data_IF_972132489980
#
_entry.id   IF_972132489980
#
_cell.length_a   1.000
_cell.length_b   1.000
_cell.length_c   1.000
_cell.angle_alpha   90.00
_cell.angle_beta   90.00
_cell.angle_gamma   90.00
#
_symmetry.space_group_name_H-M   'P 1'
#
loop_
_entity.id
_entity.type
_entity.pdbx_description
1 polymer ?
#
# COMPACT_ATOMS: atom_id res chain seq x y z
N UNK A 1 -13.95 16.05 -16.26
CA UNK A 1 -14.59 16.82 -14.79
C UNK A 1 -15.56 17.68 -15.33
N UNK A 2 -16.89 17.45 -14.82
CA UNK A 2 -17.88 18.02 -15.03
C UNK A 2 -18.06 18.95 -14.06
N UNK A 3 -17.95 19.96 -13.92
CA UNK A 3 -17.70 20.76 -12.89
C UNK A 3 -19.22 21.19 -12.82
N UNK A 4 -20.32 20.70 -11.91
CA UNK A 4 -21.68 20.74 -11.39
C UNK A 4 -21.56 22.17 -11.06
N UNK A 5 -22.83 23.06 -11.44
CA UNK A 5 -22.84 24.79 -11.78
C UNK A 5 -23.20 24.51 -10.54
N UNK A 6 -22.69 25.70 -9.68
CA UNK A 6 -23.06 25.96 -8.55
C UNK A 6 -24.92 26.56 -7.93
N UNK A 7 -25.84 26.52 -8.85
CA UNK A 7 -27.14 26.58 -9.16
C UNK A 7 -28.07 24.97 -8.60
N UNK A 8 -26.91 23.94 -9.26
CA UNK A 8 -27.47 22.44 -8.90
C UNK A 8 -28.13 22.18 -7.62
N UNK A 9 -27.59 22.99 -6.65
CA UNK A 9 -27.56 22.53 -5.34
C UNK A 9 -28.30 23.07 -4.37
N UNK A 10 -28.92 24.14 -5.18
CA UNK A 10 -29.43 25.81 -4.55
C UNK A 10 -30.50 24.95 -3.62
N UNK A 11 -31.96 24.28 -3.85
CA UNK A 11 -32.35 23.49 -2.97
C UNK A 11 -32.06 22.78 -1.61
N UNK A 12 -30.59 22.79 -1.88
CA UNK A 12 -30.38 21.71 -0.46
C UNK A 12 -30.03 23.05 0.85
N UNK A 13 -29.56 22.55 2.12
CA UNK A 13 -28.94 23.13 3.15
C UNK A 13 -27.91 23.50 3.11
N UNK A 14 -27.44 24.90 3.22
CA UNK A 14 -25.78 24.78 3.34
C UNK A 14 -24.36 24.15 3.48
N UNK A 15 -24.55 22.92 4.11
CA UNK A 15 -24.19 21.92 4.91
C UNK A 15 -24.15 20.66 3.78
N UNK A 16 -25.48 20.50 3.32
CA UNK A 16 -25.36 19.55 2.41
C UNK A 16 -24.80 19.78 0.78
N UNK A 17 -25.30 21.55 0.40
CA UNK A 17 -24.47 21.73 -0.33
C UNK A 17 -22.81 21.59 -0.82
N UNK A 18 -22.13 21.94 0.23
CA UNK A 18 -20.90 21.62 0.69
C UNK A 18 -20.23 20.26 0.40
N UNK A 19 -21.17 19.18 1.33
CA UNK A 19 -21.14 17.93 1.11
C UNK A 19 -21.53 17.13 -0.05
N UNK A 20 -22.29 17.52 -1.05
CA UNK A 20 -22.76 17.06 -2.26
C UNK A 20 -21.67 17.62 -3.41
N UNK A 21 -20.95 19.12 -2.94
CA UNK A 21 -19.56 19.02 -3.80
C UNK A 21 -18.72 18.66 -3.50
N UNK A 22 -18.17 18.22 -2.71
CA UNK A 22 -17.11 17.09 -1.73
C UNK A 22 -16.98 15.77 -2.87
N UNK A 23 -18.95 15.23 -2.62
CA UNK A 23 -19.24 14.15 -2.80
C UNK A 23 -19.04 13.69 -4.24
N UNK A 24 -19.40 14.75 -5.35
CA UNK A 24 -19.21 15.29 -6.74
C UNK A 24 -17.86 14.66 -6.93
N UNK A 25 -16.55 15.39 -6.44
CA UNK A 25 -15.42 14.74 -6.40
C UNK A 25 -14.60 13.42 -6.30
N UNK A 26 -15.73 13.08 -5.03
CA UNK A 26 -15.21 11.63 -4.97
C UNK A 26 -16.75 10.29 -5.03
N UNK A 27 -17.13 10.60 -6.82
CA UNK A 27 -18.57 9.69 -6.56
C UNK A 27 -18.33 8.22 -6.13
N UNK A 28 -16.97 7.43 -6.07
CA UNK A 28 -17.11 6.26 -6.45
C UNK A 28 -16.71 5.74 -4.63
N UNK A 29 -16.49 6.79 -3.94
CA UNK A 29 -15.40 6.41 -2.70
C UNK A 29 -16.57 6.93 -1.23
N UNK A 30 -16.60 6.67 -0.05
CA UNK A 30 -17.53 6.45 0.29
C UNK A 30 -16.58 8.27 1.11
N UNK A 31 -17.78 8.92 1.44
CA UNK A 31 -16.95 10.45 1.98
C UNK A 31 -17.30 10.03 3.78
N UNK A 32 -16.35 10.20 4.28
CA UNK A 32 -16.16 10.34 5.87
C UNK A 32 -16.01 11.95 6.03
N UNK A 33 -17.44 12.35 6.44
CA UNK A 33 -17.55 14.02 6.76
C UNK A 33 -18.02 14.38 8.22
N UNK A 34 -16.50 14.76 8.44
CA UNK A 34 -16.42 15.48 9.91
C UNK A 34 -17.49 16.40 10.52
N UNK A 35 -18.24 16.00 11.64
CA UNK A 35 -19.31 16.77 12.19
C UNK A 35 -19.33 16.27 13.18
N UNK A 36 -18.84 17.90 14.15
CA UNK A 36 -18.58 17.26 15.59
C UNK A 36 -17.57 16.06 15.93
N UNK A 37 -17.86 15.47 16.60
CA UNK A 37 -16.82 14.32 17.55
C UNK A 37 -17.58 12.71 16.69
N UNK A 38 -17.95 12.46 15.12
CA UNK A 38 -18.59 11.91 14.68
C UNK A 38 -18.02 12.05 13.17
N UNK A 39 -18.07 11.10 12.33
CA UNK A 39 -17.64 10.93 11.22
C UNK A 39 -18.72 10.59 10.23
N UNK A 40 -19.94 11.16 9.79
CA UNK A 40 -20.92 10.85 8.98
C UNK A 40 -20.69 10.72 7.54
N UNK A 41 -21.75 10.11 7.17
CA UNK A 41 -21.96 9.56 5.71
C UNK A 41 -23.42 9.70 5.36
N UNK A 42 -23.77 10.07 4.19
CA UNK A 42 -25.00 10.27 3.96
C UNK A 42 -25.21 9.73 2.90
N UNK A 43 -26.93 9.51 2.76
CA UNK A 43 -27.44 8.93 1.30
C UNK A 43 -27.37 7.89 0.67
N UNK A 44 -26.52 7.32 -0.17
CA UNK A 44 -25.79 5.65 -0.54
C UNK A 44 -25.21 5.70 -0.18
N UNK A 45 -24.22 6.51 0.56
CA UNK A 45 -22.88 5.81 1.24
C UNK A 45 -23.15 5.55 2.81
N UNK A 46 -24.65 6.37 3.29
CA UNK A 46 -24.90 5.94 4.48
C UNK A 46 -25.64 4.11 4.43
N UNK A 47 -26.24 4.01 3.19
CA UNK A 47 -26.92 2.64 2.98
C UNK A 47 -25.77 1.45 2.99
N UNK A 48 -24.35 2.23 2.25
CA UNK A 48 -23.53 1.30 1.87
C UNK A 48 -22.79 0.57 3.24
N UNK A 49 -22.46 1.92 3.93
CA UNK A 49 -21.87 1.68 4.97
C UNK A 49 -22.35 1.00 6.16
N UNK A 50 -24.07 1.23 6.16
CA UNK A 50 -24.44 0.42 7.24
C UNK A 50 -24.45 -0.74 7.44
N UNK A 51 -25.16 -1.46 6.05
CA UNK A 51 -24.72 -2.77 5.73
C UNK A 51 -22.76 -3.23 5.47
N UNK A 52 -22.18 -2.57 5.16
CA UNK A 52 -20.55 -2.86 5.92
C UNK A 52 -20.61 -3.19 6.87
N UNK A 53 -20.91 -2.19 7.89
CA UNK A 53 -19.71 -2.29 8.91
C UNK A 53 -21.20 -2.74 10.30
N UNK A 54 -21.85 -2.77 9.60
CA UNK A 54 -22.80 -3.03 10.67
C UNK A 54 -24.03 -2.02 11.65
N UNK A 55 -23.97 -0.99 10.77
CA UNK A 55 -24.22 0.60 11.54
C UNK A 55 -25.80 0.86 11.88
N UNK A 56 -26.13 1.25 12.70
CA UNK A 56 -27.70 1.68 12.71
C UNK A 56 -27.59 3.20 11.64
N UNK A 57 -28.69 2.38 10.44
CA UNK A 57 -29.29 3.50 9.48
C UNK A 57 -30.01 3.76 9.97
N UNK A 58 -29.94 6.12 9.97
CA UNK A 58 -31.00 6.46 11.04
C UNK A 58 -31.40 7.85 9.47
N UNK A 59 -32.25 8.67 9.85
CA UNK A 59 -32.63 9.68 8.77
C UNK A 59 -32.64 11.02 9.64
N UNK A 60 -31.72 12.10 9.22
CA UNK A 60 -31.67 13.39 10.05
C UNK A 60 -32.34 14.65 8.89
N UNK A 61 -33.04 15.35 9.32
CA UNK A 61 -34.04 16.37 8.98
C UNK A 61 -34.00 16.00 7.24
N UNK A 62 -34.33 17.27 6.02
CA UNK A 62 -35.16 16.96 5.40
C UNK A 62 -33.85 17.87 4.18
N UNK A 63 -34.11 17.70 3.25
CA UNK A 63 -33.06 18.62 2.29
C UNK A 63 -33.20 18.36 0.73
N UNK A 64 -33.87 19.56 -0.23
CA UNK A 64 -34.75 19.11 -0.93
C UNK A 64 -36.08 18.64 -0.95
N UNK A 65 -36.85 18.76 0.51
CA UNK A 65 -37.96 17.77 0.32
C UNK A 65 -37.84 16.63 0.62
N UNK A 66 -36.59 15.76 0.65
CA UNK A 66 -36.15 14.36 1.12
C UNK A 66 -35.34 13.97 2.43
N UNK A 67 -35.86 13.45 3.08
CA UNK A 67 -35.38 13.01 4.20
C UNK A 67 -33.70 12.59 4.05
N UNK A 68 -32.72 13.17 4.63
CA UNK A 68 -31.46 12.75 4.77
C UNK A 68 -31.05 11.29 5.21
N UNK A 69 -31.16 9.93 4.49
CA UNK A 69 -30.38 8.56 5.14
C UNK A 69 -28.98 9.49 5.58
N UNK A 70 -28.63 8.37 6.94
CA UNK A 70 -27.23 8.56 7.32
C UNK A 70 -26.52 8.03 8.58
N UNK A 71 -25.51 7.36 8.73
CA UNK A 71 -25.14 6.76 9.19
C UNK A 71 -23.35 7.58 9.87
N UNK A 72 -23.36 6.88 10.73
CA UNK A 72 -22.08 7.45 11.30
C UNK A 72 -21.03 6.44 12.58
N UNK A 73 -19.87 6.73 12.21
CA UNK A 73 -18.89 6.29 13.55
C UNK A 73 -18.13 7.72 14.06
N UNK A 74 -18.03 7.04 15.48
CA UNK A 74 -17.11 8.15 16.42
C UNK A 74 -15.76 8.62 15.85
N UNK A 75 -15.38 9.70 16.10
CA UNK A 75 -13.50 9.81 15.47
C UNK A 75 -12.89 9.20 15.91
N UNK A 76 -12.72 8.72 17.58
CA UNK A 76 -11.74 8.21 18.07
C UNK A 76 -11.96 6.68 17.91
N UNK A 77 -12.60 6.27 17.12
CA UNK A 77 -12.54 4.62 16.74
C UNK A 77 -13.10 4.79 15.14
N UNK A 78 -12.72 5.63 14.27
CA UNK A 78 -12.64 5.61 12.91
C UNK A 78 -11.60 4.87 12.47
N UNK A 79 -10.45 4.52 12.82
CA UNK A 79 -9.04 3.89 12.25
C UNK A 79 -10.07 1.85 12.43
N UNK A 80 -10.79 2.00 13.14
CA UNK A 80 -11.43 0.69 13.17
C UNK A 80 -12.01 0.19 11.99
N UNK A 81 -12.82 1.08 11.66
CA UNK A 81 -14.10 0.96 10.54
C UNK A 81 -13.02 1.42 8.90
N UNK A 82 -12.03 1.92 9.02
CA UNK A 82 -11.26 2.22 8.02
C UNK A 82 -10.87 0.58 7.73
N UNK A 83 -10.15 0.19 8.81
CA UNK A 83 -9.39 -1.01 8.67
C UNK A 83 -10.01 -2.09 7.78
N UNK A 84 -11.84 -2.61 8.40
CA UNK A 84 -13.29 -3.51 7.97
C UNK A 84 -12.63 -2.57 6.37
N UNK A 85 -13.26 -1.43 6.13
CA UNK A 85 -13.90 -0.93 5.08
C UNK A 85 -12.31 -1.31 4.11
N UNK A 86 -11.22 -1.23 4.05
CA UNK A 86 -10.40 -1.54 3.16
C UNK A 86 -9.45 -2.73 2.94
N UNK A 87 -10.93 -3.55 4.20
CA UNK A 87 -10.23 -4.93 3.61
C UNK A 87 -11.18 -5.50 3.00
N UNK A 88 -12.28 -4.75 2.72
CA UNK A 88 -13.34 -4.97 1.74
C UNK A 88 -13.29 -4.71 0.52
N UNK A 89 -12.16 -3.68 0.23
CA UNK A 89 -11.40 -3.45 -1.19
C UNK A 89 -12.50 -1.70 -1.20
N UNK A 90 -12.69 -1.16 0.41
CA UNK A 90 -13.55 -0.17 -0.35
C UNK A 90 -12.54 1.20 -0.07
N UNK A 91 -12.59 2.20 -0.75
CA UNK A 91 -12.34 3.42 -0.60
C UNK A 91 -13.03 4.34 -0.10
N UNK A 92 -12.05 5.45 1.05
CA UNK A 92 -12.90 6.16 2.14
C UNK A 92 -12.30 8.07 2.11
N UNK A 93 -12.25 8.73 1.57
CA UNK A 93 -11.94 10.11 1.49
C UNK A 93 -12.85 10.51 2.55
N UNK A 94 -11.39 11.30 3.63
CA UNK A 94 -11.70 11.56 4.54
C UNK A 94 -11.89 13.82 5.00
N UNK A 95 -13.11 13.62 5.13
CA UNK A 95 -12.92 15.29 4.87
C UNK A 95 -13.18 15.61 5.97
N UNK A 96 -12.26 16.92 6.44
CA UNK A 96 -12.28 17.32 7.85
C UNK A 96 -12.88 19.06 7.65
N UNK A 97 -12.75 19.33 8.74
CA UNK A 97 -12.98 21.09 9.42
C UNK A 97 -11.58 21.63 8.95
N UNK A 98 -11.93 22.89 8.45
CA UNK A 98 -10.29 23.65 8.08
C UNK A 98 -11.05 25.00 8.81
N UNK A 99 -9.80 25.53 9.87
CA UNK A 99 -10.28 26.38 10.62
C UNK A 99 -11.16 26.42 11.92
N UNK A 100 -11.03 27.47 12.40
CA UNK A 100 -11.79 27.48 14.28
C UNK A 100 -13.53 28.03 13.68
N UNK A 101 -14.65 27.26 14.20
CA UNK A 101 -15.77 27.36 13.76
C UNK A 101 -16.43 28.42 14.84
N UNK A 102 -15.57 29.08 16.58
CA UNK A 102 -16.26 30.22 16.85
C UNK A 102 -15.87 31.57 16.27
N UNK A 103 -14.73 31.45 14.72
CA UNK A 103 -14.66 32.35 14.21
C UNK A 103 -15.37 32.22 12.94
N UNK A 104 -16.15 31.73 12.49
CA UNK A 104 -16.36 31.49 11.16
C UNK A 104 -18.26 31.83 11.08
N UNK A 105 -18.66 32.77 10.02
CA UNK A 105 -19.87 32.92 10.08
C UNK A 105 -20.36 32.20 9.08
N UNK A 106 -20.91 31.03 9.48
CA UNK A 106 -21.93 29.94 8.58
C UNK A 106 -20.87 28.43 8.82
N UNK A 107 -21.43 27.60 7.79
CA UNK A 107 -20.99 25.90 7.76
C UNK A 107 -19.40 26.52 7.40
N UNK A 108 -18.05 26.00 8.42
CA UNK A 108 -16.81 26.28 8.39
C UNK A 108 -16.49 25.36 7.05
N UNK A 109 -15.39 25.57 6.80
CA UNK A 109 -14.58 25.00 5.32
C UNK A 109 -14.58 23.64 5.49
N UNK A 110 -14.55 22.80 4.93
CA UNK A 110 -14.54 21.79 4.50
C UNK A 110 -13.37 20.86 3.61
N UNK A 111 -12.51 20.19 4.04
CA UNK A 111 -11.76 19.78 2.88
C UNK A 111 -11.23 18.18 3.20
N UNK A 112 -11.08 17.47 1.57
CA UNK A 112 -10.86 16.29 1.93
C UNK A 112 -9.29 16.16 2.29
N UNK A 113 -8.49 15.66 3.30
CA UNK A 113 -7.48 15.56 3.65
C UNK A 113 -6.83 14.08 3.04
N UNK A 114 -7.16 13.72 2.96
CA UNK A 114 -6.46 12.34 2.15
C UNK A 114 -7.80 11.21 1.98
N UNK A 115 -7.71 10.32 0.82
CA UNK A 115 -8.34 9.94 0.36
C UNK A 115 -7.40 7.89 1.24
N UNK A 116 -7.95 6.95 1.95
CA UNK A 116 -7.83 5.72 2.13
C UNK A 116 -8.37 4.97 1.00
N UNK A 117 -6.94 4.16 0.91
CA UNK A 117 -7.51 3.27 -0.24
C UNK A 117 -6.63 1.55 -0.03
N UNK A 118 -7.06 0.55 -0.74
CA UNK A 118 -6.17 -0.95 -0.44
C UNK A 118 -4.72 -0.71 -0.47
N UNK A 119 -4.69 0.20 -1.44
CA UNK A 119 -2.96 -0.05 -1.99
C UNK A 119 -2.00 1.09 -1.36
N UNK A 120 -2.73 2.10 -0.66
CA UNK A 120 -2.17 3.31 -0.06
C UNK A 120 -2.00 3.37 1.22
N UNK A 121 -1.96 2.51 2.25
CA UNK A 121 -1.74 2.07 3.60
C UNK A 121 -0.58 2.57 4.22
N UNK A 122 -0.24 3.73 5.22
CA UNK A 122 0.63 3.87 5.58
C UNK A 122 0.60 3.62 7.02
N UNK A 123 -0.59 3.86 7.42
CA UNK A 123 -1.13 3.88 8.96
C UNK A 123 -0.43 2.92 9.68
N UNK A 124 -0.30 2.41 10.89
CA UNK A 124 0.06 0.98 11.26
C UNK A 124 -1.11 0.60 12.06
N UNK A 125 -2.48 1.64 12.35
CA UNK A 125 -3.34 0.91 12.53
C UNK A 125 -4.01 0.51 11.84
N UNK A 126 -4.07 0.30 9.98
CA UNK A 126 -4.61 -0.27 9.02
C UNK A 126 -3.86 -1.29 8.61
N UNK A 127 -2.34 -1.34 8.82
CA UNK A 127 -1.69 -1.97 8.25
C UNK A 127 -1.79 -3.55 9.04
N UNK A 128 -1.37 -5.05 8.57
CA UNK A 128 -1.17 -5.49 9.06
C UNK A 128 0.26 -5.81 9.32
N UNK A 129 1.08 -6.17 10.68
CA UNK A 129 2.64 -5.75 11.18
C UNK A 129 3.43 -6.73 9.96
N UNK A 130 2.33 -7.79 9.54
CA UNK A 130 3.57 -9.03 8.92
C UNK A 130 2.82 -9.06 7.51
N UNK A 131 2.17 -8.29 6.92
CA UNK A 131 1.97 -8.45 5.61
C UNK A 131 2.48 -6.98 4.79
N UNK A 132 3.20 -7.44 3.76
CA UNK A 132 3.48 -6.00 3.12
C UNK A 132 1.88 -5.63 2.08
N UNK A 133 1.72 -4.30 2.23
CA UNK A 133 0.54 -3.93 1.37
C UNK A 133 0.81 -3.18 0.09
N UNK A 134 0.55 -3.88 -1.44
CA UNK A 134 1.28 -3.03 -2.55
C UNK A 134 -0.29 -2.03 -3.38
N UNK A 135 0.41 -1.19 -3.56
CA UNK A 135 -0.55 -0.66 -4.52
C UNK A 135 0.32 -1.44 -6.29
N UNK A 136 -0.69 -1.69 -7.17
CA UNK A 136 -0.11 -2.20 -8.54
C UNK A 136 -0.58 -1.24 -9.51
N UNK A 137 -0.16 -0.67 -11.01
CA UNK A 137 -0.41 -0.27 -11.93
C UNK A 137 -0.22 -1.13 -12.70
N UNK A 138 -1.27 -1.55 -13.98
CA UNK A 138 -0.63 -2.20 -15.22
C UNK A 138 -0.90 -1.97 -16.28
N UNK A 139 -0.24 -1.64 -17.33
CA UNK A 139 -0.21 -1.25 -18.91
C UNK A 139 0.09 -1.96 -19.63
N UNK A 140 -0.80 -2.86 -20.52
CA UNK A 140 -0.99 -3.21 -21.59
C UNK A 140 -0.14 -3.18 -22.83
N UNK A 141 0.42 -3.43 -23.70
CA UNK A 141 1.25 -2.55 -24.85
C UNK A 141 0.91 -3.86 -25.76
N UNK A 142 0.35 -2.59 -26.77
CA UNK A 142 -0.18 -3.16 -28.04
C UNK A 142 0.65 -3.32 -28.86
N UNK A 143 0.80 -4.34 -30.00
CA UNK A 143 1.25 -3.84 -31.57
C UNK A 143 0.50 -3.06 -32.36
N UNK A 144 0.50 -3.26 -33.42
CA UNK A 144 0.10 -2.22 -34.35
C UNK A 144 -1.57 -2.69 -34.99
N UNK A 145 -1.89 -4.04 -34.72
CA UNK A 145 -3.09 -4.65 -34.93
C UNK A 145 -3.59 -4.92 -33.54
N UNK A 146 -3.18 -4.27 -32.78
CA UNK A 146 -4.04 -4.15 -31.34
C UNK A 146 -4.02 -5.24 -30.56
N UNK A 147 -3.11 -6.10 -31.01
CA UNK A 147 -2.52 -7.35 -30.22
C UNK A 147 -1.98 -6.98 -28.78
N UNK A 148 -2.12 -7.55 -28.07
CA UNK A 148 -1.40 -7.26 -26.43
C UNK A 148 -0.57 -8.19 -26.69
N UNK A 149 0.90 -7.40 -26.54
CA UNK A 149 2.09 -7.91 -26.46
C UNK A 149 3.24 -8.38 -25.16
N UNK A 150 3.01 -7.44 -24.40
CA UNK A 150 3.66 -7.70 -23.41
C UNK A 150 2.38 -6.83 -22.38
N UNK A 151 2.78 -6.85 -20.76
CA UNK A 151 2.50 -5.83 -19.82
C UNK A 151 3.33 -5.81 -19.15
N UNK A 152 3.13 -4.21 -19.12
CA UNK A 152 4.09 -3.45 -17.96
C UNK A 152 3.39 -3.31 -16.80
N UNK A 153 4.53 -3.39 -15.32
CA UNK A 153 3.92 -3.77 -14.20
C UNK A 153 4.79 -3.06 -13.36
N UNK A 154 3.85 -1.45 -12.71
CA UNK A 154 4.46 -1.27 -11.40
C UNK A 154 3.88 -1.25 -10.26
N UNK A 155 5.00 -1.47 -9.31
CA UNK A 155 3.89 -1.53 -8.03
C UNK A 155 5.04 -1.16 -6.73
N UNK A 156 4.12 -0.73 -5.65
CA UNK A 156 4.50 0.13 -4.63
C UNK A 156 3.91 -0.40 -3.51
N UNK A 157 5.26 -0.49 -2.56
CA UNK A 157 4.73 -0.46 -1.07
C UNK A 157 4.89 0.89 -0.16
N UNK A 158 3.95 1.54 -0.44
CA UNK A 158 3.59 3.33 0.18
C UNK A 158 4.64 3.09 1.20
N UNK A 159 4.45 2.17 2.59
CA UNK A 159 4.43 1.93 3.81
C UNK A 159 6.21 2.24 4.03
N UNK A 160 7.10 1.20 3.21
CA UNK A 160 8.66 1.55 2.69
C UNK A 160 9.08 2.57 1.68
N UNK A 161 8.42 2.72 0.66
CA UNK A 161 8.86 3.31 -0.39
C UNK A 161 9.16 2.62 -1.54
N UNK A 162 9.33 0.91 -1.16
CA UNK A 162 9.79 0.36 -2.11
C UNK A 162 9.17 0.48 -3.55
N UNK A 163 9.47 1.03 -4.69
CA UNK A 163 9.16 0.89 -5.79
C UNK A 163 9.95 -0.21 -7.17
N UNK A 164 9.05 -0.80 -7.82
CA UNK A 164 9.92 -1.95 -8.55
C UNK A 164 9.05 -2.26 -9.94
N UNK A 165 9.42 -2.31 -11.10
CA UNK A 165 8.95 -2.79 -12.36
C UNK A 165 8.83 -3.83 -13.00
N UNK A 166 8.39 -4.54 -13.58
CA UNK A 166 8.72 -5.39 -14.33
C UNK A 166 7.97 -5.26 -16.04
N UNK A 167 8.57 -6.12 -16.60
CA UNK A 167 7.64 -6.29 -17.97
C UNK A 167 7.63 -7.89 -18.23
N UNK A 168 5.96 -8.40 -18.57
CA UNK A 168 6.22 -9.40 -18.89
C UNK A 168 5.28 -9.80 -19.82
N UNK A 169 4.87 -10.56 -20.13
CA UNK A 169 4.15 -11.34 -21.62
C UNK A 169 2.77 -12.17 -20.71
N UNK A 170 2.29 -11.73 -21.68
CA UNK A 170 0.28 -11.64 -21.34
C UNK A 170 -0.28 -12.73 -20.43
N UNK A 171 0.39 -14.19 -20.95
CA UNK A 171 0.40 -15.55 -20.18
C UNK A 171 1.37 -15.37 -18.80
N UNK A 172 1.47 -14.67 -18.59
CA UNK A 172 2.29 -15.31 -17.59
C UNK A 172 1.81 -13.63 -16.00
N UNK A 173 0.54 -12.98 -16.50
CA UNK A 173 0.02 -12.04 -15.47
C UNK A 173 -0.35 -12.61 -14.16
N UNK A 174 -1.27 -13.90 -14.29
CA UNK A 174 -1.80 -14.66 -13.14
C UNK A 174 -1.12 -14.84 -12.40
N UNK A 175 0.23 -15.59 -12.92
CA UNK A 175 1.81 -15.83 -11.84
C UNK A 175 1.84 -14.88 -11.08
N UNK A 176 2.59 -13.44 -12.23
CA UNK A 176 2.75 -12.36 -11.20
C UNK A 176 2.08 -11.51 -10.46
N UNK A 177 0.52 -11.89 -10.62
CA UNK A 177 -0.22 -11.25 -9.54
C UNK A 177 -0.67 -11.80 -8.03
N UNK A 178 -0.90 -13.70 -8.45
CA UNK A 178 -0.64 -14.42 -7.55
C UNK A 178 0.85 -14.69 -6.53
N UNK A 179 2.02 -13.73 -7.15
CA UNK A 179 3.64 -13.39 -6.49
C UNK A 179 3.40 -12.20 -5.67
N UNK A 180 2.80 -11.08 -6.84
CA UNK A 180 3.06 -9.82 -5.54
C UNK A 180 1.74 -9.73 -4.68
N UNK A 181 0.56 -10.15 -5.07
CA UNK A 181 -1.04 -10.50 -4.04
C UNK A 181 -0.70 -8.23 -3.61
N UNK A 182 -1.60 -7.83 -4.97
CA UNK A 182 -1.68 -6.28 -4.89
C UNK A 182 -3.00 -6.59 -4.07
N UNK A 183 -2.88 -5.01 -2.95
CA UNK A 183 -4.16 -4.84 -2.65
C UNK A 183 -5.13 -4.02 -3.31
N UNK A 184 -4.69 -3.36 -3.96
CA UNK A 184 -5.15 -2.29 -5.00
C UNK A 184 -4.51 -2.41 -6.36
N UNK A 185 -5.11 -2.26 -7.56
CA UNK A 185 -4.61 -2.48 -8.78
C UNK A 185 -5.17 -1.46 -10.03
N UNK A 186 -4.67 -0.77 -9.91
CA UNK A 186 -5.10 0.53 -11.17
C UNK A 186 -4.88 -0.06 -12.68
N UNK A 187 -5.94 -0.03 -13.24
CA UNK A 187 -5.98 0.16 -15.10
C UNK A 187 -6.37 0.77 -15.20
N UNK A 188 -6.48 1.39 -16.90
CA UNK A 188 -6.62 2.02 -17.92
C UNK A 188 -8.32 2.30 -17.89
N UNK A 189 -8.88 2.82 -18.06
CA UNK A 189 -10.47 3.48 -18.34
C UNK A 189 -10.57 3.03 -19.73
N UNK A 190 -11.47 2.05 -20.20
CA UNK A 190 -11.62 1.96 -21.55
C UNK A 190 -10.92 0.98 -21.91
N UNK A 191 -9.87 0.44 -21.38
CA UNK A 191 -9.33 -1.06 -21.39
C UNK A 191 -10.55 -2.19 -21.44
N UNK A 192 -10.20 -3.20 -22.17
CA UNK A 192 -10.44 -5.12 -21.55
C UNK A 192 -9.57 -5.76 -20.54
N UNK A 193 -8.94 -5.32 -20.28
CA UNK A 193 -7.84 -5.50 -19.46
C UNK A 193 -8.19 -6.98 -18.57
N UNK A 194 -8.29 -8.26 -18.69
CA UNK A 194 -8.86 -8.90 -17.59
C UNK A 194 -7.80 -9.73 -16.37
N UNK A 195 -8.30 -8.48 -15.25
CA UNK A 195 -7.53 -8.91 -13.91
C UNK A 195 -8.49 -10.10 -13.39
N UNK A 196 -7.46 -11.16 -12.98
CA UNK A 196 -8.33 -12.74 -12.11
C UNK A 196 -9.07 -11.92 -11.03
N UNK A 197 -10.41 -12.80 -11.07
CA UNK A 197 -10.64 -12.62 -9.57
C UNK A 197 -10.39 -12.47 -8.56
N UNK A 198 -9.93 -11.66 -7.81
CA UNK A 198 -9.76 -11.60 -5.86
C UNK A 198 -7.92 -11.05 -6.49
N UNK A 199 -7.38 -10.89 -7.38
CA UNK A 199 -6.44 -10.37 -7.55
C UNK A 199 -6.04 -9.43 -6.37
N UNK A 200 -7.13 -8.46 -6.19
CA UNK A 200 -6.94 -7.65 -5.43
C UNK A 200 -8.33 -5.87 -5.92
N UNK A 201 -8.04 -5.15 -5.31
CA UNK A 201 -9.25 -3.78 -5.69
C UNK A 201 -8.94 -3.55 -6.93
N UNK A 202 -9.74 -3.33 -7.85
CA UNK A 202 -9.93 -2.58 -9.17
C UNK A 202 -10.23 -1.34 -8.82
N UNK A 203 -9.06 -0.88 -9.53
CA UNK A 203 -9.71 1.38 -9.74
C UNK A 203 -8.86 1.46 -10.78
N UNK A 204 -10.02 1.67 -11.48
CA UNK A 204 -9.93 2.16 -13.15
C UNK A 204 -9.45 3.93 -12.99
N UNK A 205 -8.49 4.34 -13.82
CA UNK A 205 -8.18 5.77 -13.54
C UNK A 205 -7.84 6.12 -15.35
N UNK A 206 -8.10 7.52 -15.72
CA UNK A 206 -7.59 7.88 -16.89
C UNK A 206 -6.78 7.56 -17.59
N UNK A 207 -6.91 6.99 -18.75
CA UNK A 207 -6.10 6.11 -19.49
C UNK A 207 -4.59 7.25 -19.86
N UNK A 208 -4.76 8.31 -19.91
CA UNK A 208 -3.52 9.17 -20.21
C UNK A 208 -2.88 8.95 -18.62
N UNK A 209 -2.76 8.57 -17.82
CA UNK A 209 -2.47 8.37 -16.31
C UNK A 209 -1.07 7.33 -16.82
N UNK A 210 -1.29 6.23 -18.03
CA UNK A 210 -0.47 5.51 -18.73
C UNK A 210 0.21 5.85 -19.33
N UNK A 211 0.55 7.10 -19.96
CA UNK A 211 1.35 7.53 -21.09
C UNK A 211 2.16 7.57 -20.99
N UNK A 212 3.27 6.78 -22.10
CA UNK A 212 4.71 6.36 -21.27
C UNK A 212 5.81 7.42 -21.42
N UNK A 213 5.81 8.46 -21.84
CA UNK A 213 6.58 9.75 -22.37
C UNK A 213 6.19 10.63 -20.37
N UNK A 214 4.68 11.33 -20.59
CA UNK A 214 4.74 11.62 -19.49
C UNK A 214 5.38 10.64 -17.98
N UNK A 215 5.03 9.26 -17.97
CA UNK A 215 4.96 8.45 -17.02
C UNK A 215 6.55 8.19 -16.69
N UNK A 216 7.48 8.19 -17.83
CA UNK A 216 8.99 7.71 -17.71
C UNK A 216 9.70 9.16 -17.00
N UNK A 217 8.98 10.32 -17.74
CA UNK A 217 9.43 11.93 -16.92
C UNK A 217 9.32 11.84 -15.52
N UNK A 218 8.13 11.69 -14.91
CA UNK A 218 7.45 11.38 -13.70
C UNK A 218 8.51 10.62 -13.20
N UNK A 219 8.82 9.43 -13.15
CA UNK A 219 9.49 8.38 -12.74
C UNK A 219 11.03 9.07 -12.55
N UNK A 220 11.52 9.70 -13.48
CA UNK A 220 12.80 10.54 -13.29
C UNK A 220 12.63 11.83 -12.27
N UNK A 221 11.39 12.20 -12.37
CA UNK A 221 11.61 13.51 -11.62
C UNK A 221 11.68 12.81 -10.16
N UNK A 222 10.86 12.02 -9.91
CA UNK A 222 10.40 10.91 -8.66
C UNK A 222 11.94 10.67 -8.04
N UNK A 223 12.88 10.17 -8.80
CA UNK A 223 14.08 9.23 -8.08
C UNK A 223 15.60 10.30 -8.29
N UNK A 224 14.87 11.43 -9.12
CA UNK A 224 15.78 12.67 -8.90
C UNK A 224 17.46 12.35 -9.78
N UNK A 225 16.94 11.74 -11.02
CA UNK A 225 17.78 10.95 -12.34
C UNK A 225 17.53 12.00 -13.38
N UNK A 226 18.57 12.01 -14.49
CA UNK A 226 18.39 11.87 -15.60
C UNK A 226 17.67 10.96 -16.63
N UNK A 227 17.96 9.97 -16.33
CA UNK A 227 17.79 8.67 -16.88
C UNK A 227 17.18 7.73 -16.67
N UNK A 228 16.89 6.66 -17.20
CA UNK A 228 16.82 5.30 -16.24
C UNK A 228 17.49 3.75 -16.59
N UNK A 229 18.82 4.15 -17.61
CA UNK A 229 19.37 3.11 -17.49
C UNK A 229 20.26 2.78 -16.37
N UNK A 230 20.63 3.73 -15.44
CA UNK A 230 21.20 3.10 -14.09
C UNK A 230 20.28 1.89 -13.52
N UNK A 231 19.14 2.05 -14.00
CA UNK A 231 18.19 0.98 -13.15
C UNK A 231 17.72 -0.11 -13.61
N UNK A 232 18.50 -0.03 -15.32
CA UNK A 232 18.01 -1.56 -16.21
C UNK A 232 16.56 -0.84 -16.49
N UNK A 233 15.58 0.29 -16.38
CA UNK A 233 14.51 0.49 -16.88
C UNK A 233 13.89 0.66 -18.22
N UNK A 234 14.82 1.27 -18.95
CA UNK A 234 15.07 2.34 -20.04
C UNK A 234 14.15 1.72 -21.43
N UNK A 235 14.37 0.40 -21.59
CA UNK A 235 13.02 -0.19 -22.47
C UNK A 235 12.38 -0.42 -21.95
N UNK A 236 11.63 -0.48 -20.81
CA UNK A 236 11.08 -0.99 -19.94
C UNK A 236 8.97 -0.15 -20.58
N UNK A 237 8.81 0.19 -21.47
CA UNK A 237 8.08 1.07 -21.94
C UNK A 237 6.91 1.30 -20.93
N UNK A 238 6.20 0.00 -21.30
CA UNK A 238 5.06 -0.05 -21.06
C UNK A 238 4.77 -0.21 -19.07
N UNK A 239 6.13 -0.77 -18.85
CA UNK A 239 5.98 -0.37 -17.10
C UNK A 239 6.74 0.86 -16.53
N UNK A 240 7.12 2.19 -17.57
CA UNK A 240 7.34 3.01 -17.21
C UNK A 240 5.75 4.06 -17.35
N UNK A 241 4.78 3.58 -18.14
CA UNK A 241 3.61 4.08 -18.18
C UNK A 241 2.89 3.47 -16.97
N UNK A 242 2.37 2.53 -16.36
CA UNK A 242 2.34 1.69 -15.23
C UNK A 242 2.95 2.71 -14.25
N UNK A 243 4.56 2.68 -13.95
CA UNK A 243 5.11 3.74 -12.77
C UNK A 243 4.33 4.97 -12.85
N UNK A 244 4.36 5.43 -14.56
CA UNK A 244 3.38 6.96 -14.06
C UNK A 244 2.15 7.06 -13.60
N UNK A 245 1.19 6.34 -13.56
CA UNK A 245 -0.04 6.08 -13.74
C UNK A 245 0.15 5.57 -11.68
N UNK A 246 0.67 5.15 -11.72
CA UNK A 246 1.04 4.73 -9.83
C UNK A 246 1.19 5.54 -8.99
N UNK A 247 2.51 6.63 -9.55
CA UNK A 247 3.24 7.31 -8.78
C UNK A 247 1.76 9.00 -8.63
N UNK A 248 1.63 9.05 -10.09
CA UNK A 248 0.41 9.75 -9.82
C UNK A 248 -1.06 9.58 -8.75
N UNK A 249 -1.35 8.58 -8.88
CA UNK A 249 -2.34 7.99 -7.56
C UNK A 249 -1.94 8.04 -6.66
N UNK A 250 -0.60 7.50 -6.18
CA UNK A 250 -0.30 7.37 -4.88
C UNK A 250 0.05 8.46 -4.36
N UNK A 251 0.34 9.82 -5.28
CA UNK A 251 0.90 11.38 -4.63
C UNK A 251 -0.80 12.17 -4.34
N UNK A 252 -1.67 11.72 -5.37
CA UNK A 252 -2.97 11.91 -5.32
C UNK A 252 -3.69 11.59 -3.77
N UNK A 253 -3.79 9.98 -3.52
CA UNK A 253 -4.01 9.91 -2.32
C UNK A 253 -3.14 10.19 -1.13
N UNK A 254 -2.37 10.49 -1.06
CA UNK A 254 -1.31 11.24 0.21
C UNK A 254 -1.66 12.60 0.32
N UNK A 255 -1.37 13.14 -1.18
CA UNK A 255 -2.44 14.73 -0.95
C UNK A 255 -0.61 15.23 -0.78
N UNK A 256 0.30 14.71 -1.20
CA UNK A 256 1.35 14.78 -1.22
C UNK A 256 2.61 14.60 -1.81
N UNK A 257 3.56 15.08 -1.85
CA UNK A 257 5.05 14.55 -2.75
C UNK A 257 5.59 13.05 -1.94
N UNK A 258 6.02 11.93 -3.09
CA UNK A 258 6.60 10.87 -2.19
C UNK A 258 7.90 10.95 -1.54
N UNK A 259 8.55 11.68 -1.13
CA UNK A 259 9.83 11.99 -0.41
C UNK A 259 10.65 10.92 -0.10
N UNK A 260 10.56 9.31 0.17
CA UNK A 260 10.70 8.48 0.60
C UNK A 260 10.71 7.51 -0.65
N UNK A 261 10.08 7.93 -1.81
CA UNK A 261 10.40 6.54 -2.88
C UNK A 261 11.69 7.08 -4.16
N UNK A 262 13.06 6.32 -3.57
CA UNK A 262 13.97 7.35 -3.72
C UNK A 262 15.07 6.03 -4.79
N UNK A 263 14.15 4.93 -5.09
CA UNK A 263 15.05 3.95 -5.67
C UNK A 263 13.97 2.87 -6.17
N UNK A 264 14.33 2.43 -7.22
CA UNK A 264 13.79 1.57 -8.77
C UNK A 264 14.11 0.64 -8.19
N UNK A 265 13.63 -0.72 -8.07
CA UNK A 265 14.10 -2.15 -8.63
C UNK A 265 13.46 -2.72 -9.76
N UNK A 266 14.70 -2.69 -11.09
CA UNK A 266 13.92 -3.71 -11.98
C UNK A 266 13.33 -5.11 -11.56
N UNK A 267 12.34 -5.87 -11.94
CA UNK A 267 12.08 -7.64 -11.54
C UNK A 267 12.55 -8.22 -13.07
N UNK A 268 13.19 -9.09 -13.02
CA UNK A 268 12.89 -10.13 -14.20
C UNK A 268 12.26 -11.39 -13.69
N UNK A 269 11.05 -12.00 -14.33
CA UNK A 269 10.08 -13.19 -13.95
C UNK A 269 11.75 -14.43 -13.79
N UNK A 270 12.55 -14.65 -14.36
CA UNK A 270 13.68 -15.47 -14.37
C UNK A 270 14.23 -15.13 -13.26
N UNK A 271 14.45 -13.67 -12.28
CA UNK A 271 15.15 -14.27 -11.60
C UNK A 271 15.17 -14.60 -9.92
N UNK A 272 13.68 -15.30 -10.26
CA UNK A 272 13.02 -16.68 -9.12
C UNK A 272 12.33 -17.68 -9.92
N UNK A 273 12.64 -18.88 -8.84
CA UNK A 273 11.81 -19.74 -9.00
C UNK A 273 10.07 -19.97 -9.59
N UNK A 274 9.84 -20.16 -11.20
CA UNK A 274 8.31 -19.79 -11.38
C UNK A 274 7.51 -20.88 -10.47
N UNK A 275 6.44 -20.41 -9.86
CA UNK A 275 5.90 -20.92 -9.11
C UNK A 275 4.46 -20.84 -9.33
N UNK A 276 3.56 -21.84 -10.28
CA UNK A 276 2.35 -20.93 -10.58
C UNK A 276 0.90 -21.14 -10.02
N UNK A 277 0.32 -20.05 -9.56
CA UNK A 277 -0.87 -19.78 -8.44
C UNK A 277 -1.16 -21.38 -8.33
N UNK A 278 -1.72 -22.39 -8.63
CA UNK A 278 -2.22 -23.63 -7.91
C UNK A 278 -1.02 -23.97 -7.16
N UNK A 279 -0.11 -24.06 -7.92
CA UNK A 279 1.37 -24.73 -6.59
C UNK A 279 1.34 -23.67 -5.58
N UNK A 280 1.56 -22.51 -5.54
CA UNK A 280 1.36 -21.30 -4.55
C UNK A 280 0.50 -21.75 -2.99
N UNK A 281 -0.77 -21.94 -3.66
CA UNK A 281 -2.09 -22.32 -3.16
C UNK A 281 -2.08 -23.57 -2.36
N UNK A 282 -1.78 -24.38 -3.16
CA UNK A 282 -1.21 -26.40 -2.78
C UNK A 282 -0.56 -26.59 -1.97
N UNK A 283 0.79 -25.58 -1.93
CA UNK A 283 1.82 -25.70 -0.57
C UNK A 283 1.64 -25.04 0.73
N UNK A 284 0.38 -23.84 0.29
CA UNK A 284 0.03 -23.17 1.76
C UNK A 284 0.94 -22.73 2.35
N UNK A 285 1.65 -21.71 1.42
CA UNK A 285 3.13 -20.82 1.93
C UNK A 285 2.66 -20.00 2.98
N UNK A 286 1.41 -18.71 2.48
CA UNK A 286 0.91 -17.97 3.63
C UNK A 286 -0.26 -17.82 3.84
N UNK A 287 -1.11 -18.76 3.17
CA UNK A 287 -2.34 -19.03 3.16
C UNK A 287 -2.97 -20.70 3.18
N UNK A 288 -4.00 -20.85 3.58
CA UNK A 288 -4.34 -22.59 3.89
C UNK A 288 -5.61 -22.36 2.54
N UNK A 289 -5.68 -23.67 2.22
CA UNK A 289 -6.81 -23.64 1.12
C UNK A 289 -8.15 -23.20 1.53
N UNK A 290 -8.26 -23.30 2.69
CA UNK A 290 -9.23 -23.05 3.42
C UNK A 290 -9.27 -21.39 3.83
N UNK A 291 -8.35 -20.76 3.06
CA UNK A 291 -8.28 -18.77 3.33
C UNK A 291 -7.80 -18.62 4.31
N UNK A 292 -7.17 -19.72 5.26
CA UNK A 292 -6.59 -19.03 6.52
C UNK A 292 -5.39 -18.96 6.71
N UNK A 293 -4.70 -17.83 7.95
CA UNK A 293 -3.19 -17.87 7.91
C UNK A 293 -2.66 -19.13 8.38
N UNK A 294 -3.23 -19.95 9.35
CA UNK A 294 -2.35 -21.19 9.80
C UNK A 294 -3.18 -22.13 9.68
N UNK A 295 -2.89 -23.66 9.76
CA UNK A 295 -1.60 -23.94 9.37
C UNK A 295 -0.62 -23.79 8.10
N UNK A 296 0.44 -22.72 7.85
CA UNK A 296 1.04 -22.64 6.66
C UNK A 296 2.41 -22.75 6.65
N UNK A 297 3.43 -23.21 6.13
CA UNK A 297 4.77 -23.05 5.62
C UNK A 297 4.87 -21.62 6.76
N UNK A 298 4.65 -20.45 6.32
CA UNK A 298 4.52 -19.15 6.92
C UNK A 298 4.91 -19.29 8.48
N UNK A 299 3.60 -19.79 8.77
CA UNK A 299 3.22 -19.83 9.81
C UNK A 299 3.93 -21.04 11.05
N UNK A 300 4.53 -21.34 10.28
CA UNK A 300 5.49 -22.67 11.39
C UNK A 300 6.62 -22.14 11.36
N UNK A 301 7.35 -21.46 10.27
CA UNK A 301 8.85 -20.55 10.10
C UNK A 301 8.86 -19.12 10.95
N UNK A 302 8.03 -18.63 11.02
CA UNK A 302 7.86 -17.61 11.06
C UNK A 302 8.09 -17.29 12.87
N UNK A 303 9.14 -17.46 13.30
CA UNK A 303 9.67 -17.17 14.44
C UNK A 303 10.38 -15.51 14.62
N UNK A 304 10.52 -14.93 13.52
CA UNK A 304 10.72 -13.55 13.46
C UNK A 304 10.98 -13.07 14.90
N UNK A 305 11.87 -11.95 15.37
CA UNK A 305 11.63 -10.74 16.28
C UNK A 305 11.22 -9.50 15.96
N UNK A 306 11.02 -9.12 15.09
CA UNK A 306 10.51 -7.96 14.58
C UNK A 306 9.98 -8.01 13.16
N UNK A 307 8.45 -7.04 12.75
CA UNK A 307 7.73 -7.28 12.06
C UNK A 307 8.49 -7.17 10.60
N UNK A 308 9.41 -6.27 10.20
CA UNK A 308 10.08 -6.28 9.07
C UNK A 308 10.53 -7.38 8.39
N UNK A 309 11.68 -8.43 9.47
CA UNK A 309 12.16 -9.45 9.33
C UNK A 309 10.42 -10.51 9.15
N UNK A 310 9.96 -10.49 9.94
CA UNK A 310 8.18 -11.38 9.40
C UNK A 310 7.78 -11.31 7.97
N UNK A 311 8.03 -9.95 7.58
CA UNK A 311 7.48 -9.55 6.34
C UNK A 311 8.64 -9.79 5.39
N UNK A 312 9.98 -9.51 5.47
CA UNK A 312 11.05 -10.12 4.62
C UNK A 312 10.96 -11.65 4.10
N UNK A 313 10.60 -12.43 5.15
CA UNK A 313 10.45 -13.97 5.59
C UNK A 313 9.61 -14.30 4.46
N UNK A 314 8.27 -13.83 5.00
CA UNK A 314 7.54 -13.74 3.76
C UNK A 314 7.40 -13.54 2.42
N UNK A 315 7.97 -12.23 2.48
CA UNK A 315 8.64 -12.10 1.07
C UNK A 315 9.82 -13.19 -0.21
N UNK A 316 10.41 -13.49 0.99
CA UNK A 316 11.21 -14.86 0.50
C UNK A 316 10.81 -16.11 0.06
N UNK A 317 9.73 -16.45 1.17
CA UNK A 317 8.76 -17.82 0.83
C UNK A 317 7.86 -17.60 -1.12
N UNK A 318 7.65 -16.22 -1.06
CA UNK A 318 7.38 -16.12 -2.67
C UNK A 318 7.47 -15.74 -3.92
N UNK A 319 9.10 -15.70 -3.02
CA UNK A 319 10.31 -14.82 -4.28
C UNK A 319 11.64 -15.68 -3.90
N UNK A 320 11.55 -17.07 -4.32
CA UNK A 320 12.79 -17.89 -4.56
C UNK A 320 13.75 -17.63 -5.31
N UNK A 321 14.59 -16.80 -5.12
CA UNK A 321 15.66 -16.46 -5.70
C UNK A 321 16.54 -17.80 -7.00
N UNK A 322 16.63 -17.67 -8.18
CA UNK A 322 17.21 -18.69 -8.52
C UNK A 322 18.83 -19.07 -9.05
N UNK A 323 19.19 -17.58 -8.49
CA UNK A 323 20.73 -17.63 -8.59
C UNK A 323 21.52 -18.30 -7.33
N UNK A 324 22.24 -19.26 -7.49
CA UNK A 324 23.25 -20.32 -6.42
C UNK A 324 23.96 -18.97 -5.27
N UNK A 325 23.92 -18.05 -5.95
CA UNK A 325 25.37 -17.83 -5.03
C UNK A 325 24.18 -16.49 -4.02
N UNK A 326 23.04 -16.34 -4.07
CA UNK A 326 22.24 -15.98 -3.00
C UNK A 326 21.72 -17.10 -2.33
N UNK A 327 21.48 -18.16 -2.46
CA UNK A 327 21.35 -19.22 -1.52
C UNK A 327 22.45 -19.53 -0.59
N UNK A 328 23.65 -19.49 -1.28
CA UNK A 328 25.02 -19.99 -0.68
C UNK A 328 25.40 -19.01 0.46
N UNK A 329 25.33 -17.73 0.51
CA UNK A 329 25.14 -16.64 0.93
C UNK A 329 24.72 -16.87 2.35
N UNK A 330 23.32 -17.19 2.06
CA UNK A 330 22.05 -17.39 2.92
C UNK A 330 22.36 -18.31 4.21
N UNK A 331 22.70 -19.59 3.05
CA UNK A 331 23.55 -20.82 4.03
C UNK A 331 24.25 -20.26 5.11
N UNK A 332 25.90 -20.08 4.44
CA UNK A 332 27.09 -19.44 4.87
C UNK A 332 26.50 -18.57 6.43
N UNK A 333 25.66 -17.09 6.18
CA UNK A 333 25.18 -16.96 7.12
C UNK A 333 24.35 -17.45 8.19
N UNK A 334 23.72 -18.48 7.83
CA UNK A 334 22.99 -19.22 8.96
C UNK A 334 23.67 -20.15 9.77
N UNK A 335 24.83 -20.94 9.08
CA UNK A 335 26.22 -21.51 9.63
C UNK A 335 26.61 -20.59 10.64
N UNK A 336 27.28 -19.72 10.31
CA UNK A 336 27.79 -18.81 10.98
C UNK A 336 26.86 -18.33 12.43
N UNK A 337 25.66 -18.00 12.10
CA UNK A 337 24.63 -17.61 13.21
C UNK A 337 24.49 -18.90 14.26
N UNK A 338 24.60 -20.47 13.63
CA UNK A 338 24.63 -21.67 14.32
C UNK A 338 25.33 -21.60 15.46
N UNK A 339 26.67 -21.31 14.83
CA UNK A 339 28.18 -21.98 15.34
C UNK A 339 28.68 -20.29 16.21
N UNK A 340 28.14 -19.49 16.64
CA UNK A 340 28.20 -18.26 16.99
C UNK A 340 28.70 -18.74 18.53
N UNK A 341 29.59 -18.55 18.96
CA UNK A 341 29.92 -18.34 20.25
C UNK A 341 28.84 -17.87 21.67
N UNK A 342 29.41 -18.64 22.92
CA UNK A 342 28.33 -17.92 23.91
C UNK A 342 27.92 -16.82 24.08
N UNK A 343 28.53 -16.01 24.18
CA UNK A 343 28.77 -14.64 24.27
C UNK A 343 28.05 -13.98 23.44
N UNK A 344 27.93 -14.64 22.39
CA UNK A 344 27.42 -13.72 21.04
C UNK A 344 26.14 -14.72 19.89
N UNK A 345 25.37 -15.42 20.94
CA UNK A 345 24.35 -16.74 20.92
C UNK A 345 23.48 -16.28 20.12
N UNK A 346 22.51 -16.88 19.45
CA UNK A 346 21.75 -16.49 18.69
C UNK A 346 20.39 -15.95 19.93
N UNK A 347 20.10 -16.76 20.81
CA UNK A 347 19.38 -15.94 21.87
C UNK A 347 19.42 -14.37 22.51
N UNK A 348 20.80 -14.14 22.33
CA UNK A 348 20.83 -12.90 22.84
C UNK A 348 21.16 -11.74 21.75
N UNK A 349 21.09 -12.79 20.48
CA UNK A 349 20.77 -11.53 19.50
C UNK A 349 19.62 -11.05 18.81
N UNK A 350 18.38 -12.28 18.80
CA UNK A 350 17.09 -12.56 19.45
C UNK A 350 16.64 -10.73 20.39
N UNK A 351 17.03 -11.31 21.38
CA UNK A 351 16.79 -10.44 22.58
C UNK A 351 17.23 -9.12 22.36
N UNK A 352 18.47 -8.68 21.59
CA UNK A 352 18.95 -7.41 20.95
C UNK A 352 17.62 -6.69 20.01
N UNK A 353 17.52 -7.96 18.90
CA UNK A 353 16.43 -7.51 17.87
C UNK A 353 15.36 -6.99 18.25
N UNK A 354 14.78 -7.88 19.35
CA UNK A 354 13.13 -7.38 19.55
C UNK A 354 13.26 -6.04 20.54
N UNK A 355 14.16 -5.28 20.77
CA UNK A 355 14.22 -3.93 21.05
C UNK A 355 14.26 -2.70 19.40
N UNK A 356 13.98 -3.67 18.55
CA UNK A 356 14.29 -2.71 17.36
C UNK A 356 12.65 -2.49 16.32
N UNK A 357 12.66 -1.23 16.11
CA UNK A 357 11.15 -1.19 16.20
C UNK A 357 11.20 -1.48 14.89
N UNK A 358 9.68 -1.08 14.25
CA UNK A 358 9.50 -1.32 12.54
C UNK A 358 9.94 0.46 12.10
N UNK A 359 11.60 0.11 11.68
CA UNK A 359 12.10 1.43 11.08
C UNK A 359 11.52 1.67 9.85
N UNK A 360 11.29 0.49 8.65
CA UNK A 360 10.91 0.86 7.79
C UNK A 360 9.75 1.32 7.69
N UNK A 361 8.88 1.03 8.16
CA UNK A 361 7.46 1.75 8.45
C UNK A 361 7.70 3.45 9.22
N UNK A 362 8.15 3.45 9.99
CA UNK A 362 8.17 4.61 10.88
C UNK A 362 9.08 5.52 9.70
N UNK A 363 10.19 5.07 9.08
CA UNK A 363 10.44 6.33 8.09
C UNK A 363 10.04 6.31 7.17
N UNK A 364 8.99 5.34 6.51
CA UNK A 364 8.25 5.60 5.68
C UNK A 364 6.68 7.14 6.06
N UNK A 365 5.98 6.97 7.54
CA UNK A 365 5.31 7.93 7.65
C UNK A 365 6.07 9.23 8.31
N UNK A 366 7.67 9.35 8.65
CA UNK A 366 8.10 10.20 8.81
C UNK A 366 8.14 10.94 7.42
N UNK A 367 8.97 10.33 6.21
CA UNK A 367 9.04 10.64 5.04
C UNK A 367 7.34 11.38 4.82
N UNK A 368 6.22 10.63 5.04
CA UNK A 368 4.84 11.36 4.79
C UNK A 368 4.08 12.48 5.76
N UNK A 369 5.49 13.02 6.48
CA UNK A 369 5.01 14.17 7.49
C UNK A 369 3.69 13.47 8.46
N UNK A 370 3.23 11.63 8.57
CA UNK A 370 1.97 11.54 9.41
C UNK A 370 2.72 10.79 10.70
N UNK A 371 3.85 10.81 10.92
CA UNK A 371 4.39 10.02 12.00
C UNK A 371 4.30 10.51 13.34
N UNK A 372 3.90 9.83 14.30
CA UNK A 372 3.11 10.10 15.92
C UNK A 372 4.69 9.78 16.85
N UNK A 373 4.55 10.92 17.92
CA UNK A 373 5.31 11.66 18.94
C UNK A 373 5.63 10.08 19.56
N UNK A 374 5.37 8.27 19.71
CA UNK A 374 5.28 7.33 19.70
C UNK A 374 6.16 6.75 18.72
N UNK A 375 5.95 6.83 17.24
CA UNK A 375 7.04 6.53 16.06
C UNK A 375 8.43 7.19 16.64
N UNK A 376 8.72 8.70 17.11
CA UNK A 376 9.76 8.93 16.91
C UNK A 376 10.81 8.68 18.71
N UNK A 377 9.77 7.85 19.66
CA UNK A 377 9.99 7.72 20.57
C UNK A 377 10.84 6.22 20.51
N UNK A 378 10.47 5.29 19.95
CA UNK A 378 10.44 4.40 18.87
C UNK A 378 11.90 4.10 18.44
N UNK A 379 11.93 5.38 17.35
CA UNK A 379 13.38 5.12 16.34
C UNK A 379 14.24 5.91 17.39
N UNK A 380 14.21 7.05 18.33
CA UNK A 380 14.84 7.05 19.36
C UNK A 380 15.62 5.88 20.26
N UNK A 381 14.91 5.21 20.63
CA UNK A 381 14.62 4.09 21.38
C UNK A 381 15.73 2.89 20.44
N UNK A 382 14.93 2.47 19.32
CA UNK A 382 15.86 1.94 18.25
C UNK A 382 17.30 2.50 18.24
N UNK A 383 17.85 3.62 17.97
CA UNK A 383 19.00 4.51 17.95
C UNK A 383 19.97 3.69 18.80
N UNK A 384 19.17 4.35 19.78
CA UNK A 384 20.21 3.59 21.33
C UNK A 384 20.75 2.08 21.62
N UNK A 385 19.70 1.52 20.96
CA UNK A 385 20.23 -0.07 20.84
C UNK A 385 20.93 -0.59 19.89
N UNK A 386 21.33 0.01 18.58
CA UNK A 386 22.12 -0.41 17.83
C UNK A 386 23.54 -0.24 18.19
N UNK A 387 24.11 -0.20 18.80
CA UNK A 387 25.18 -0.25 19.19
C UNK A 387 25.81 -2.08 19.52
N UNK A 388 24.81 -1.84 20.83
CA UNK A 388 24.60 -3.74 21.23
C UNK A 388 24.11 -4.19 20.54
N UNK A 389 23.47 -3.99 19.28
CA UNK A 389 23.35 -5.07 18.48
C UNK A 389 24.44 -5.14 17.40
N UNK A 390 25.18 -4.26 17.23
CA UNK A 390 26.37 -3.82 16.33
C UNK A 390 27.42 -5.07 16.70
N UNK A 391 27.89 -4.44 18.22
CA UNK A 391 28.81 -5.56 18.80
C UNK A 391 28.47 -7.19 18.93
N UNK A 392 27.16 -7.45 19.02
CA UNK A 392 26.68 -9.11 19.20
C UNK A 392 27.09 -9.39 17.43
N UNK A 393 26.89 -8.87 16.61
CA UNK A 393 27.31 -9.07 14.73
C UNK A 393 28.52 -9.40 14.55
N UNK A 394 29.25 -8.15 15.33
CA UNK A 394 30.66 -8.20 14.75
C UNK A 394 31.42 -9.56 15.39
N UNK A 395 30.81 -9.90 16.46
CA UNK A 395 31.46 -11.00 17.57
C UNK A 395 31.28 -12.24 16.16
N UNK A 396 30.10 -12.72 15.69
CA UNK A 396 29.70 -13.69 14.77
C UNK A 396 30.66 -13.57 14.03
N UNK A 397 30.50 -12.32 13.17
CA UNK A 397 31.52 -12.48 12.08
C UNK A 397 33.06 -12.93 11.91
N UNK A 398 33.32 -12.07 12.87
CA UNK A 398 34.91 -12.30 13.26
C UNK A 398 35.19 -13.91 13.78
N UNK A 399 34.39 -14.27 14.23
CA UNK A 399 34.49 -15.89 14.33
C UNK A 399 33.76 -17.01 12.73
N UNK A 400 33.61 -16.44 11.76
CA UNK A 400 32.89 -16.76 10.86
C UNK A 400 33.79 -17.08 9.86
N UNK A 401 34.60 -17.67 9.22
CA UNK A 401 35.85 -17.88 8.47
C UNK A 401 34.68 -17.97 7.10
N UNK A 402 33.28 -18.18 6.72
CA UNK A 402 32.57 -18.61 5.68
C UNK A 402 32.17 -17.32 5.42
N UNK A 403 32.50 -16.05 6.02
CA UNK A 403 31.47 -14.69 5.76
C UNK A 403 32.76 -13.78 5.45
N UNK A 404 34.26 -14.58 5.82
CA UNK A 404 34.86 -13.30 5.58
C UNK A 404 35.47 -13.56 4.09
#
# INVERSE_FOLDING_TARGET
MTTLSPEAFAGHTPMMQQYLRIKADHPDTLVFYRMGDFYELFFEDAEKAARLLDLTLTQRGASAGTPIKMAGVPHHAVEQYLAKLVKMGESVAICEQIGDPATSKGPVERKVVRVVTPGTLTDAALLSDKNDVYLLAMCTGHNKRGVAVNIGLAWLNLASGALRLAEIEPDQLGAALERIRPAEILTADGTTDAVPAGAGAIKRVPAWHFDIAAGTQRLCDQLDVAGLDGFGAHSLTSACGAAGALLLYAAATQGQQLRHVRSLKVENETEYIGLDPATRRNLELTETLRGTESPTLYSLLDTCCTTMGSRLLRHWLHHPPRASVAAQSRQQAIGALLDAPANASLDALRSALRQIADVERITGRLALLSARPRDLSSLRDTFAALPALRERISAIVANADALA
#
